data_IF_933155595661
#
_entry.id   IF_933155595661
#
_cell.length_a   1.000
_cell.length_b   1.000
_cell.length_c   1.000
_cell.angle_alpha   90.00
_cell.angle_beta   90.00
_cell.angle_gamma   90.00
#
_symmetry.space_group_name_H-M   'P 1'
#
loop_
_entity.id
_entity.type
_entity.pdbx_description
1 polymer ?
#
# COMPACT_ATOMS: atom_id res chain seq x y z
N UNK A 1 -86.46 17.83 13.99
CA UNK A 1 -85.49 18.03 13.61
C UNK A 1 -83.86 17.75 14.17
N UNK A 2 -83.61 16.46 13.18
CA UNK A 2 -82.33 16.26 14.87
C UNK A 2 -81.38 16.52 13.29
N UNK A 3 -80.13 16.78 14.23
CA UNK A 3 -78.98 17.26 13.14
C UNK A 3 -78.20 16.10 13.85
N UNK A 4 -77.41 15.24 12.95
CA UNK A 4 -76.54 14.41 13.40
C UNK A 4 -74.94 14.81 12.90
N UNK A 5 -73.97 15.38 13.73
CA UNK A 5 -72.67 15.39 13.13
C UNK A 5 -71.96 14.50 13.73
N UNK A 6 -71.35 13.77 12.37
CA UNK A 6 -70.47 13.16 12.33
C UNK A 6 -68.61 13.12 12.41
N UNK A 7 -68.25 12.90 13.56
CA UNK A 7 -66.77 13.50 13.87
C UNK A 7 -65.68 11.80 13.03
N UNK A 8 -64.80 12.85 12.12
CA UNK A 8 -64.20 12.15 11.45
C UNK A 8 -62.71 12.24 12.48
N UNK A 9 -62.48 10.65 12.41
CA UNK A 9 -61.56 10.84 13.66
C UNK A 9 -60.30 10.71 12.38
N UNK A 10 -58.97 11.28 12.86
CA UNK A 10 -57.81 11.72 12.13
C UNK A 10 -57.06 10.25 12.79
N UNK A 11 -57.15 8.92 12.33
CA UNK A 11 -56.25 8.12 12.36
C UNK A 11 -55.07 8.53 11.90
N UNK A 12 -53.53 8.92 12.30
CA UNK A 12 -52.75 9.58 11.69
C UNK A 12 -51.16 8.71 12.74
N UNK A 13 -51.13 7.73 10.94
CA UNK A 13 -50.46 6.52 10.99
C UNK A 13 -49.03 6.72 11.99
N UNK A 14 -48.88 6.21 13.09
CA UNK A 14 -47.44 6.77 13.94
C UNK A 14 -46.53 6.06 13.12
N UNK A 15 -45.99 6.56 12.08
CA UNK A 15 -44.14 6.13 11.51
C UNK A 15 -43.44 6.24 12.70
N UNK A 16 -43.17 4.74 12.56
CA UNK A 16 -42.21 4.15 12.94
C UNK A 16 -40.65 4.37 12.64
N UNK A 17 -39.90 5.87 13.07
CA UNK A 17 -38.50 5.97 12.58
C UNK A 17 -37.79 4.75 13.26
N UNK A 18 -37.35 3.82 12.01
CA UNK A 18 -36.35 3.34 12.62
C UNK A 18 -35.34 3.77 12.58
N UNK A 19 -34.46 4.22 13.75
CA UNK A 19 -33.21 4.73 13.83
C UNK A 19 -32.26 3.72 13.69
N UNK A 20 -31.80 3.60 12.31
CA UNK A 20 -30.22 3.18 12.15
C UNK A 20 -29.49 4.05 13.48
N UNK A 21 -29.10 2.90 14.32
CA UNK A 21 -28.15 3.15 15.41
C UNK A 21 -27.03 2.87 14.47
N UNK A 22 -26.37 4.32 14.71
CA UNK A 22 -25.07 4.51 14.53
C UNK A 22 -23.94 2.96 14.74
N UNK A 23 -23.09 2.62 14.07
CA UNK A 23 -22.64 1.43 14.95
C UNK A 23 -21.37 2.28 15.00
N UNK A 24 -21.26 0.86 16.60
CA UNK A 24 -20.73 1.05 17.85
C UNK A 24 -19.25 1.49 17.24
N UNK A 25 -18.60 2.41 17.85
CA UNK A 25 -16.91 2.53 18.41
C UNK A 25 -16.11 1.23 18.07
N UNK A 26 -16.83 0.71 19.02
CA UNK A 26 -16.02 -0.68 18.73
C UNK A 26 -15.97 -1.37 17.59
N UNK A 27 -17.11 -1.26 17.45
CA UNK A 27 -17.38 -2.56 16.06
C UNK A 27 -17.06 -1.41 14.93
N UNK A 28 -16.47 -0.53 14.83
CA UNK A 28 -15.78 0.11 13.62
C UNK A 28 -14.62 0.29 13.82
N UNK A 29 -13.91 0.24 15.03
CA UNK A 29 -12.45 0.05 15.12
C UNK A 29 -11.85 -1.56 15.05
N UNK A 30 -12.70 -2.46 15.00
CA UNK A 30 -12.95 -3.76 14.63
C UNK A 30 -12.90 -4.03 13.15
N UNK A 31 -13.70 -3.88 12.49
CA UNK A 31 -13.99 -3.99 11.18
C UNK A 31 -12.80 -3.34 9.91
N UNK A 32 -11.98 -2.28 10.44
CA UNK A 32 -11.00 -1.16 10.30
C UNK A 32 -9.49 -1.83 10.91
N UNK A 33 -9.50 -2.41 11.56
CA UNK A 33 -8.38 -3.73 12.29
C UNK A 33 -8.19 -4.55 11.04
N UNK A 34 -9.42 -5.36 10.81
CA UNK A 34 -9.64 -6.55 9.85
C UNK A 34 -8.62 -5.81 7.89
N UNK A 35 -9.25 -4.54 7.92
CA UNK A 35 -9.07 -4.33 6.63
C UNK A 35 -7.49 -2.80 6.70
N UNK A 36 -7.20 -3.15 7.69
CA UNK A 36 -5.59 -2.77 7.94
C UNK A 36 -4.58 -2.92 7.01
N UNK A 37 -3.79 -1.98 5.93
CA UNK A 37 -2.83 -2.70 5.50
C UNK A 37 -1.75 -2.71 6.40
N UNK A 38 -0.54 -3.43 6.00
CA UNK A 38 0.41 -3.30 6.73
C UNK A 38 1.49 -2.02 6.96
N UNK A 39 2.27 -1.06 7.32
CA UNK A 39 3.09 -0.44 7.44
C UNK A 39 4.12 -0.70 6.47
N UNK A 40 4.08 -0.96 5.33
CA UNK A 40 4.84 -1.35 3.88
C UNK A 40 4.42 -2.69 3.86
N UNK A 41 4.59 -3.23 2.53
CA UNK A 41 5.33 -4.42 2.25
C UNK A 41 6.34 -5.44 2.22
N UNK A 42 6.25 -6.21 3.40
CA UNK A 42 7.74 -7.45 3.54
C UNK A 42 7.64 -8.07 2.24
N UNK A 43 8.50 -7.45 1.37
CA UNK A 43 9.35 -8.64 0.13
C UNK A 43 9.62 -9.67 0.49
N UNK A 44 10.94 -9.44 1.25
CA UNK A 44 12.04 -10.50 1.40
C UNK A 44 12.43 -10.65 2.51
N UNK A 45 12.89 -11.76 3.19
CA UNK A 45 13.34 -11.64 4.59
C UNK A 45 13.02 -10.92 6.14
N UNK A 46 11.57 -11.52 6.18
CA UNK A 46 11.31 -10.56 7.33
C UNK A 46 12.12 -10.30 8.47
N UNK A 47 12.66 -11.46 9.25
CA UNK A 47 14.15 -11.65 10.25
C UNK A 47 15.07 -10.47 10.08
N UNK A 48 15.35 -10.20 8.76
CA UNK A 48 16.64 -9.62 8.68
C UNK A 48 17.08 -8.18 9.09
N UNK A 49 17.92 -8.53 9.53
CA UNK A 49 18.08 -7.26 10.62
C UNK A 49 18.68 -5.72 9.87
N UNK A 50 19.17 -6.03 8.14
CA UNK A 50 19.47 -4.56 7.40
C UNK A 50 18.17 -4.17 6.79
N UNK A 51 17.26 -3.00 7.02
CA UNK A 51 16.18 -3.02 6.70
C UNK A 51 16.44 -1.88 5.64
N UNK A 52 15.74 -2.49 4.41
CA UNK A 52 15.65 -1.51 3.37
C UNK A 52 14.35 -1.74 2.73
N UNK A 53 14.08 0.34 2.80
CA UNK A 53 12.53 0.92 2.59
C UNK A 53 12.53 1.50 1.10
N UNK A 54 12.04 0.53 0.05
CA UNK A 54 12.10 0.88 -1.28
C UNK A 54 10.79 2.00 -1.40
N UNK A 55 10.92 3.15 -1.78
CA UNK A 55 9.54 3.88 -2.41
C UNK A 55 9.81 3.94 -3.73
N UNK A 56 8.55 3.73 -4.56
CA UNK A 56 8.31 3.27 -5.78
C UNK A 56 7.00 4.51 -6.32
N UNK A 57 7.21 4.27 -7.39
CA UNK A 57 5.92 4.29 -8.54
C UNK A 57 6.02 3.45 -10.25
N UNK A 58 5.01 2.92 -10.49
CA UNK A 58 4.75 2.12 -11.20
C UNK A 58 4.96 2.99 -12.95
N UNK A 59 4.79 3.74 -12.85
CA UNK A 59 5.35 5.23 -13.83
C UNK A 59 6.53 5.27 -13.67
N UNK A 60 7.49 4.56 -12.86
CA UNK A 60 8.99 5.25 -12.37
C UNK A 60 9.51 4.42 -13.41
N UNK A 61 10.66 4.74 -14.56
CA UNK A 61 11.07 4.04 -15.54
C UNK A 61 12.57 3.21 -14.78
N UNK A 62 13.00 4.04 -13.74
CA UNK A 62 14.00 3.56 -13.04
C UNK A 62 13.46 2.61 -12.08
N UNK A 63 12.18 2.31 -11.16
CA UNK A 63 12.00 1.76 -10.49
C UNK A 63 11.65 0.45 -11.20
N UNK A 64 11.30 0.25 -12.51
CA UNK A 64 11.48 -1.27 -12.67
C UNK A 64 12.86 -1.14 -13.53
N UNK A 65 13.40 -0.63 -13.65
CA UNK A 65 14.71 -1.53 -13.43
C UNK A 65 15.55 -1.98 -11.92
N UNK A 66 15.65 -0.47 -10.73
CA UNK A 66 15.78 -0.95 -9.28
C UNK A 66 15.27 -2.10 -8.94
N UNK A 67 13.60 -2.69 -8.83
CA UNK A 67 12.86 -2.82 -7.90
C UNK A 67 13.42 -4.36 -7.92
N UNK A 68 13.87 -4.96 -9.40
CA UNK A 68 14.07 -6.36 -9.67
C UNK A 68 15.36 -6.44 -9.02
N UNK A 69 16.45 -5.50 -9.31
CA UNK A 69 17.50 -5.46 -9.05
C UNK A 69 17.83 -5.75 -7.11
N UNK A 70 17.35 -4.77 -6.83
CA UNK A 70 17.29 -4.80 -5.47
C UNK A 70 16.19 -6.09 -4.71
N UNK A 71 15.35 -6.47 -5.17
CA UNK A 71 14.40 -7.82 -5.01
C UNK A 71 15.50 -9.09 -5.26
N UNK A 72 16.33 -8.99 -6.21
CA UNK A 72 17.43 -9.90 -6.14
C UNK A 72 18.74 -10.05 -5.46
N UNK A 73 19.07 -8.78 -4.71
CA UNK A 73 20.29 -8.03 -3.89
C UNK A 73 19.34 -8.93 -2.39
N UNK A 74 18.14 -8.48 -2.26
CA UNK A 74 17.76 -8.84 -0.77
C UNK A 74 17.29 -10.70 -0.51
N UNK A 75 16.82 -11.34 -1.99
CA UNK A 75 16.75 -12.69 -2.45
C UNK A 75 18.14 -13.45 -2.34
N UNK A 76 19.28 -12.84 -2.05
CA UNK A 76 20.67 -13.62 -2.35
C UNK A 76 21.30 -13.32 -0.72
N UNK A 77 20.54 -12.26 -0.16
CA UNK A 77 21.25 -11.98 1.36
C UNK A 77 19.85 -12.02 2.41
N UNK A 78 20.06 -13.06 3.05
CA UNK A 78 19.31 -13.06 4.24
C UNK A 78 18.88 -11.78 5.06
N UNK A 79 20.03 -11.49 5.65
CA UNK A 79 20.11 -9.94 6.42
C UNK A 79 19.57 -9.07 5.97
N UNK A 80 19.35 -9.06 4.57
CA UNK A 80 18.64 -7.94 4.10
C UNK A 80 17.07 -8.47 4.00
N UNK A 81 16.31 -7.66 4.82
CA UNK A 81 14.84 -7.37 4.90
C UNK A 81 14.58 -6.15 3.78
N UNK A 82 13.56 -6.45 2.76
CA UNK A 82 13.23 -5.74 1.44
C UNK A 82 11.67 -5.31 2.59
N UNK A 83 11.66 -3.89 2.34
CA UNK A 83 10.01 -3.17 2.40
C UNK A 83 9.45 -2.17 1.32
N UNK A 84 8.65 -2.88 0.43
CA UNK A 84 8.10 -2.34 -0.35
C UNK A 84 7.09 -0.87 0.07
N UNK A 85 7.32 -0.03 -0.52
CA UNK A 85 6.36 1.31 -0.22
C UNK A 85 5.90 2.16 -1.28
N UNK A 86 4.22 1.84 -1.67
CA UNK A 86 3.87 2.31 -2.91
C UNK A 86 3.98 4.06 -2.34
N UNK A 87 4.13 4.95 -3.37
CA UNK A 87 4.26 6.29 -3.84
C UNK A 87 4.06 6.83 -5.08
N UNK A 88 2.94 6.97 -5.39
CA UNK A 88 2.72 7.14 -6.59
C UNK A 88 2.44 8.54 -6.77
N UNK A 89 3.43 9.48 -7.17
CA UNK A 89 3.80 10.36 -6.86
C UNK A 89 3.94 11.16 -8.46
N UNK A 90 4.40 10.74 -9.74
CA UNK A 90 5.14 10.96 -11.00
C UNK A 90 3.60 11.69 -11.91
N UNK A 91 2.14 11.07 -12.00
CA UNK A 91 1.47 10.95 -12.77
C UNK A 91 0.30 11.35 -12.31
N UNK A 92 -1.03 11.47 -12.49
CA UNK A 92 -2.57 11.13 -12.15
C UNK A 92 -2.30 9.67 -12.18
N UNK A 93 -2.29 9.17 -13.31
CA UNK A 93 -2.30 7.73 -13.58
C UNK A 93 -1.72 6.33 -12.42
N UNK A 94 -0.52 7.22 -11.91
CA UNK A 94 0.24 6.36 -10.84
C UNK A 94 -0.47 5.79 -9.70
N UNK A 95 -1.78 6.32 -9.36
CA UNK A 95 -2.49 6.18 -8.20
C UNK A 95 -3.49 4.80 -8.69
N UNK A 96 -4.23 4.87 -9.89
CA UNK A 96 -4.66 3.47 -9.75
C UNK A 96 -3.85 2.45 -9.42
N UNK A 97 -2.77 2.44 -10.70
CA UNK A 97 -2.18 1.33 -10.14
C UNK A 97 -1.34 0.70 -9.08
N UNK A 98 -1.07 1.84 -8.00
CA UNK A 98 -0.97 1.60 -6.40
C UNK A 98 -1.90 1.13 -6.10
N UNK A 99 -3.20 1.32 -6.33
CA UNK A 99 -4.36 1.36 -5.29
C UNK A 99 -5.13 -0.20 -6.55
N UNK A 100 -4.55 -0.89 -7.40
CA UNK A 100 -4.74 -1.91 -7.58
C UNK A 100 -3.90 -3.17 -7.07
N UNK A 101 -2.62 -3.03 -6.93
CA UNK A 101 -1.88 -3.53 -6.11
C UNK A 101 -1.76 -3.65 -4.97
N UNK A 102 -2.28 -2.25 -4.24
CA UNK A 102 -2.86 -3.00 -2.59
C UNK A 102 -4.05 -3.52 -2.47
N UNK A 103 -4.96 -3.11 -3.35
CA UNK A 103 -6.23 -3.57 -3.09
C UNK A 103 -5.96 -5.39 -3.52
N UNK A 104 -5.20 -5.56 -4.43
CA UNK A 104 -4.62 -7.35 -4.73
C UNK A 104 -3.75 -8.03 -3.10
N UNK A 105 -3.98 -6.91 -2.35
CA UNK A 105 -3.39 -7.74 -0.69
C UNK A 105 -4.27 -8.13 -0.04
N UNK A 106 -5.29 -8.03 -0.33
CA UNK A 106 -7.09 -8.14 0.43
C UNK A 106 -7.10 -9.80 0.18
N UNK A 107 -6.81 -10.04 -1.72
CA UNK A 107 -6.33 -11.33 -1.72
C UNK A 107 -5.18 -12.26 -1.51
N UNK A 108 -4.18 -11.61 -0.95
CA UNK A 108 -2.93 -12.51 -0.70
C UNK A 108 -1.92 -12.22 -2.04
N UNK A 109 -2.47 -11.11 -3.22
CA UNK A 109 -1.65 -11.65 -4.21
C UNK A 109 -0.82 -9.91 -4.31
N UNK A 110 -0.55 -9.39 -3.25
CA UNK A 110 0.16 -8.01 -2.90
C UNK A 110 1.51 -7.97 -3.98
N UNK A 111 2.14 -9.23 -3.75
CA UNK A 111 3.91 -9.02 -3.71
C UNK A 111 3.92 -9.59 -5.92
N UNK A 112 2.95 -10.56 -5.79
CA UNK A 112 2.87 -11.04 -7.11
C UNK A 112 2.98 -9.94 -8.52
N UNK A 113 1.24 -9.46 -8.06
CA UNK A 113 1.24 -8.29 -8.68
C UNK A 113 2.18 -7.52 -8.51
N UNK A 114 2.61 -6.78 -7.91
CA UNK A 114 3.34 -5.84 -8.00
C UNK A 114 4.74 -6.13 -8.70
N UNK A 115 5.59 -7.70 -8.41
CA UNK A 115 6.43 -7.92 -9.26
C UNK A 115 6.13 -7.79 -10.39
N UNK A 116 5.06 -8.45 -11.40
CA UNK A 116 4.32 -8.54 -12.74
C UNK A 116 4.73 -7.14 -13.28
N UNK A 117 3.49 -6.27 -12.52
CA UNK A 117 3.80 -4.30 -13.02
C UNK A 117 5.59 -4.54 -13.40
N UNK A 118 5.95 -4.56 -12.09
CA UNK A 118 7.27 -3.86 -11.94
C UNK A 118 8.77 -4.67 -13.46
N UNK A 119 7.98 -5.60 -13.49
CA UNK A 119 8.78 -6.72 -14.90
C UNK A 119 8.68 -6.79 -16.05
N UNK A 120 7.14 -5.86 -16.01
CA UNK A 120 6.58 -5.64 -17.54
C UNK A 120 7.09 -4.90 -18.53
N UNK A 121 6.89 -5.37 -19.34
CA UNK A 121 8.10 -4.42 -20.74
C UNK A 121 7.55 -2.89 -20.94
N UNK A 122 5.93 -2.43 -20.78
CA UNK A 122 6.11 -1.49 -20.16
C UNK A 122 5.00 -1.13 -19.62
N UNK A 123 4.88 0.44 -18.99
CA UNK A 123 3.96 0.63 -17.94
C UNK A 123 2.32 0.15 -17.83
N UNK A 124 2.02 -0.72 -16.99
CA UNK A 124 0.76 -1.41 -17.44
C UNK A 124 -0.51 -0.20 -17.45
N UNK A 125 -1.18 0.01 -18.76
CA UNK A 125 -3.09 0.20 -18.51
C UNK A 125 -3.27 -0.60 -16.72
N UNK A 126 -4.52 0.17 -16.40
CA UNK A 126 -5.15 -0.05 -14.85
C UNK A 126 -6.00 -1.07 -15.68
N UNK A 127 -6.48 -1.37 -16.97
CA UNK A 127 -7.19 -2.64 -17.48
C UNK A 127 -6.01 -3.83 -17.57
N UNK A 128 -5.02 -3.34 -18.29
CA UNK A 128 -3.72 -4.47 -18.12
C UNK A 128 -3.39 -4.86 -16.75
N UNK A 129 -3.55 -4.48 -15.68
CA UNK A 129 -2.81 -4.13 -14.13
C UNK A 129 -4.18 -5.55 -13.96
N UNK A 130 -5.34 -5.18 -14.34
CA UNK A 130 -6.55 -6.21 -13.49
C UNK A 130 -6.35 -7.74 -14.49
N UNK A 131 -5.57 -7.45 -15.58
CA UNK A 131 -5.50 -8.40 -16.25
C UNK A 131 -3.99 -9.31 -15.90
N UNK A 132 -3.30 -8.84 -15.30
CA UNK A 132 -2.53 -9.29 -14.84
C UNK A 132 -3.11 -10.16 -13.07
N UNK A 133 -3.77 -9.23 -12.48
CA UNK A 133 -3.93 -9.68 -11.45
C UNK A 133 -5.09 -11.05 -11.46
N UNK A 134 -6.25 -11.28 -12.52
CA UNK A 134 -6.76 -12.57 -13.16
C UNK A 134 -5.63 -13.57 -13.67
N UNK A 135 -4.49 -13.37 -14.18
CA UNK A 135 -3.69 -14.35 -14.44
C UNK A 135 -2.67 -14.88 -13.12
N UNK A 136 -2.59 -14.03 -12.36
CA UNK A 136 -2.23 -14.42 -10.86
C UNK A 136 -3.47 -15.10 -10.26
N UNK A 137 -4.70 -15.46 -10.43
CA UNK A 137 -5.74 -16.32 -10.24
C UNK A 137 -6.53 -15.70 -8.79
N UNK A 138 -6.52 -14.34 -9.40
CA UNK A 138 -6.99 -12.90 -8.43
C UNK A 138 -8.31 -12.93 -9.13
N UNK A 139 -9.37 -12.04 -8.33
CA UNK A 139 -10.85 -11.96 -8.88
C UNK A 139 -10.56 -10.34 -8.99
N UNK A 140 -10.33 -9.32 -10.32
CA UNK A 140 -10.46 -8.26 -10.78
C UNK A 140 -11.89 -7.45 -10.37
N UNK A 141 -12.93 -7.77 -10.55
CA UNK A 141 -14.15 -7.44 -10.06
C UNK A 141 -13.92 -7.46 -8.58
N UNK A 142 -13.49 -7.83 -7.54
CA UNK A 142 -13.07 -7.63 -6.26
C UNK A 142 -12.23 -6.17 -6.02
N UNK A 143 -11.13 -6.43 -6.83
CA UNK A 143 -10.05 -5.06 -6.61
C UNK A 143 -10.92 -3.66 -7.43
N UNK A 144 -11.90 -3.55 -8.33
CA UNK A 144 -12.72 -2.56 -8.81
C UNK A 144 -13.03 -2.24 -7.39
N UNK A 145 -13.69 -2.93 -6.88
CA UNK A 145 -14.87 -2.74 -5.33
C UNK A 145 -13.72 -2.51 -3.87
N UNK A 146 -12.24 -2.23 -4.13
CA UNK A 146 -11.58 -2.69 -2.90
C UNK A 146 -10.64 -1.50 -3.63
N UNK A 147 -10.21 -0.94 -4.14
CA UNK A 147 -9.24 -0.25 -4.69
C UNK A 147 -9.76 1.24 -3.95
N UNK A 148 -10.71 1.46 -3.78
CA UNK A 148 -10.82 3.03 -3.49
C UNK A 148 -11.20 3.00 -1.85
N UNK A 149 -10.85 1.49 -1.24
CA UNK A 149 -11.17 1.65 0.32
C UNK A 149 -10.34 2.74 1.22
N UNK A 150 -10.89 3.08 1.78
CA UNK A 150 -10.31 4.63 2.69
C UNK A 150 -8.82 4.04 3.40
N UNK A 151 -9.06 2.63 3.55
CA UNK A 151 -7.29 1.83 4.03
C UNK A 151 -6.10 1.99 3.21
N UNK A 152 -6.39 1.91 1.95
CA UNK A 152 -5.67 1.77 0.92
C UNK A 152 -5.16 3.95 0.17
N UNK A 153 -6.07 4.38 0.76
CA UNK A 153 -5.73 5.99 0.57
C UNK A 153 -5.25 6.31 1.77
N UNK A 154 -5.60 5.78 2.69
CA UNK A 154 -4.50 5.74 4.39
C UNK A 154 -2.78 5.35 4.32
N UNK A 155 -2.98 4.48 3.47
CA UNK A 155 -1.47 3.83 3.35
C UNK A 155 -0.26 4.43 2.47
N UNK A 156 -1.22 4.93 1.28
CA UNK A 156 -0.17 5.91 0.75
C UNK A 156 0.05 7.45 1.01
N UNK A 157 -1.01 7.12 1.77
CA UNK A 157 -0.84 8.76 2.55
C UNK A 157 0.77 9.16 3.68
N UNK A 158 0.43 7.47 4.44
CA UNK A 158 1.45 7.24 5.27
C UNK A 158 2.82 6.81 4.77
N UNK A 159 3.13 5.90 3.42
CA UNK A 159 3.91 6.03 2.85
C UNK A 159 4.70 7.65 2.39
N UNK A 160 3.77 8.44 1.72
CA UNK A 160 4.17 9.59 1.57
C UNK A 160 4.87 10.53 2.57
N UNK A 161 4.01 10.14 4.13
CA UNK A 161 4.73 10.83 5.41
C UNK A 161 6.07 10.35 5.55
N UNK A 162 6.03 8.81 5.10
CA UNK A 162 7.27 8.03 5.89
C UNK A 162 8.42 8.50 4.79
N UNK A 163 7.93 8.71 3.44
CA UNK A 163 8.66 9.64 2.45
C UNK A 163 9.39 10.66 2.66
N UNK A 164 8.56 11.70 3.15
CA UNK A 164 9.07 12.99 3.42
C UNK A 164 9.77 13.53 4.48
N UNK A 165 9.10 12.40 5.46
CA UNK A 165 10.14 12.67 7.45
C UNK A 165 11.36 11.34 6.70
N UNK A 166 11.31 11.16 5.98
CA UNK A 166 12.87 10.54 5.44
C UNK A 166 13.53 11.09 4.39
N UNK A 167 13.28 12.44 3.82
CA UNK A 167 13.54 13.10 2.86
C UNK A 167 13.82 12.71 1.81
N UNK A 168 12.78 11.79 0.99
CA UNK A 168 12.56 11.51 -0.06
C UNK A 168 11.48 11.93 -1.12
N UNK A 169 11.88 12.89 -1.90
CA UNK A 169 10.60 13.24 -2.24
C UNK A 169 11.00 12.79 -4.16
N UNK A 170 11.69 11.61 -4.54
CA UNK A 170 11.59 11.21 -6.00
C UNK A 170 11.01 9.80 -5.78
N UNK A 171 10.85 8.82 -7.17
CA UNK A 171 11.26 7.70 -7.27
C UNK A 171 12.45 7.35 -8.38
N UNK A 172 12.98 5.79 -7.81
CA UNK A 172 13.14 4.97 -6.71
C UNK A 172 13.54 6.32 -5.29
N UNK A 173 13.52 6.37 -4.84
CA UNK A 173 14.11 6.51 -3.49
C UNK A 173 14.15 5.02 -2.04
N UNK A 174 15.09 5.61 -1.39
CA UNK A 174 15.28 4.46 -0.67
C UNK A 174 15.58 4.99 0.73
N UNK A 175 14.93 3.94 1.88
CA UNK A 175 15.59 4.35 3.24
C UNK A 175 15.85 3.12 3.88
N UNK A 176 17.72 2.98 4.10
CA UNK A 176 18.62 2.17 4.42
C UNK A 176 19.20 2.31 5.79
N UNK A 177 18.52 1.56 6.94
CA UNK A 177 18.48 1.47 8.12
C UNK A 177 18.68 3.04 8.74
N UNK A 178 17.56 3.79 8.41
CA UNK A 178 17.03 5.36 8.53
C UNK A 178 18.00 6.07 7.55
N UNK A 179 18.99 5.90 6.97
CA UNK A 179 19.59 6.70 6.08
C UNK A 179 18.89 7.13 4.87
N UNK A 180 18.51 8.30 4.48
CA UNK A 180 17.81 8.43 3.12
C UNK A 180 18.49 7.95 1.28
N UNK A 181 18.50 7.55 0.54
CA UNK A 181 18.85 7.91 -0.35
C UNK A 181 18.09 7.72 -1.81
N UNK A 182 18.59 9.18 -2.08
CA UNK A 182 17.70 9.56 -3.95
C UNK A 182 17.93 9.12 -5.10
N UNK A 183 16.97 8.38 -5.80
CA UNK A 183 17.34 7.47 -6.41
C UNK A 183 18.13 6.34 -6.45
N UNK A 184 18.55 5.60 -7.62
CA UNK A 184 19.07 4.14 -7.57
C UNK A 184 20.91 4.50 -8.22
N UNK A 185 21.14 3.89 -7.18
CA UNK A 185 23.04 4.02 -7.66
C UNK A 185 23.66 2.76 -8.00
N UNK A 186 22.54 2.17 -8.89
CA UNK A 186 23.37 0.88 -9.58
C UNK A 186 22.91 -0.75 -8.39
N UNK A 187 23.17 -1.45 -9.15
CA UNK A 187 23.34 -3.07 -8.07
C UNK A 187 24.56 -3.38 -7.71
N UNK A 188 25.36 -3.03 -8.34
CA UNK A 188 26.77 -3.16 -7.78
C UNK A 188 26.83 -2.27 -6.56
N UNK A 189 27.03 -0.69 -6.43
CA UNK A 189 26.97 -0.23 -5.54
C UNK A 189 26.17 -0.17 -4.27
N UNK A 190 24.97 -0.61 -4.55
CA UNK A 190 23.71 -1.24 -3.39
C UNK A 190 24.25 -2.77 -2.80
N UNK A 191 24.47 -2.97 -3.56
CA UNK A 191 25.18 -4.19 -2.69
C UNK A 191 26.50 -4.22 -1.74
N UNK A 192 27.80 -2.94 -2.55
CA UNK A 192 29.14 -2.81 -1.46
C UNK A 192 28.20 -2.18 -0.59
N UNK A 193 26.95 -1.51 -0.15
CA UNK A 193 26.32 -0.54 0.85
C UNK A 193 26.02 -1.82 1.52
N UNK A 194 25.32 -2.68 0.91
CA UNK A 194 24.76 -3.79 1.76
C UNK A 194 25.90 -4.53 2.86
N UNK A 195 26.92 -4.46 2.36
CA UNK A 195 27.87 -4.98 2.61
C UNK A 195 28.94 -3.79 3.74
N UNK A 196 29.14 -3.10 3.82
CA UNK A 196 29.19 -2.24 4.37
C UNK A 196 28.23 -1.72 5.92
N UNK A 197 27.01 -2.17 5.45
CA UNK A 197 26.34 -2.24 6.49
C UNK A 197 26.28 -3.31 7.54
N UNK A 198 27.13 -4.36 7.36
CA UNK A 198 27.39 -5.94 7.89
C UNK A 198 28.55 -5.42 8.65
N UNK A 199 29.20 -4.21 8.67
CA UNK A 199 30.28 -4.83 9.43
C UNK A 199 29.93 -4.32 11.22
N UNK A 200 30.10 -4.22 12.09
CA UNK A 200 29.90 -4.56 13.62
C UNK A 200 29.86 -2.61 13.81
N UNK A 201 31.17 -2.32 13.53
CA UNK A 201 31.21 -0.44 13.83
C UNK A 201 30.12 0.30 12.95
N UNK A 202 29.47 -0.26 12.07
CA UNK A 202 28.48 0.15 11.26
C UNK A 202 26.67 0.23 12.21
N UNK A 203 27.16 -0.91 12.47
CA UNK A 203 25.58 -1.85 13.31
C UNK A 203 25.36 -0.88 14.70
N UNK A 204 26.13 -0.24 15.44
CA UNK A 204 25.29 0.83 16.72
C UNK A 204 25.11 2.44 15.85
N UNK A 205 25.07 2.44 15.29
CA UNK A 205 24.85 3.93 15.30
C UNK A 205 23.45 4.84 15.41
N UNK A 206 22.38 3.43 15.72
CA UNK A 206 21.00 3.79 15.85
C UNK A 206 20.65 3.91 17.74
N UNK A 207 21.29 4.32 18.27
CA UNK A 207 20.56 4.32 20.25
C UNK A 207 21.89 5.57 20.60
N UNK A 208 20.62 6.38 19.47
CA UNK A 208 21.11 7.48 20.82
C UNK A 208 20.38 8.99 20.07
N UNK A 209 18.49 9.35 20.65
CA UNK A 209 18.53 10.14 21.38
C UNK A 209 17.13 10.52 21.43
#
# INVERSE_FOLDING_TARGET
>A
MAVLSAGLGADLARAQSTTVDAPDENETAEVAAVFALPDGFVARNPDGGIVVEEFLDYYCTFCKVSSPEVDALAAADPDIRLVIRELPILTPQSLPLAQIALAASYQGLYLEVHKAMMTARSVPSPEAALAIVASLGGDPEQILADMNRPEIGLHIRRNLERALGGGIRSTPGFIVQGLPFAGYIGQEQMAELFELLKQPENASADTGN
#
